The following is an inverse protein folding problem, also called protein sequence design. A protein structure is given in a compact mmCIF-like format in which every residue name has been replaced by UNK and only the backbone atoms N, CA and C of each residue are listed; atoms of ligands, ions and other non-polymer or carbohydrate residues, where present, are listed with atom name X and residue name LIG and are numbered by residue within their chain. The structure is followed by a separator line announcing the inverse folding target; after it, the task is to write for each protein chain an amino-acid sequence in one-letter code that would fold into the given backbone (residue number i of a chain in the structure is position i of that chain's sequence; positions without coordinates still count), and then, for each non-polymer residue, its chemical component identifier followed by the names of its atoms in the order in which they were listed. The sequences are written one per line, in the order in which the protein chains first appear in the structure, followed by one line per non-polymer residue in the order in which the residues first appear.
data_IF_449351218588
#
_entry.id   IF_449351218588
#
_cell.length_a   1.000
_cell.length_b   1.000
_cell.length_c   1.000
_cell.angle_alpha   90.00
_cell.angle_beta   90.00
_cell.angle_gamma   90.00
#
_symmetry.space_group_name_H-M   'P 1'
#
loop_
_entity.id
_entity.type
_entity.pdbx_description
1 polymer ?
#
# COMPACT_ATOMS: atom_id res chain seq x y z
N UNK A 1 -12.79 -2.82 -21.64
CA UNK A 1 -12.13 -1.85 -22.33
C UNK A 1 -10.82 -2.45 -22.98
N UNK A 2 -10.27 -1.82 -24.12
CA UNK A 2 -9.44 -2.42 -24.60
C UNK A 2 -7.90 -1.73 -24.66
N UNK A 3 -6.90 -1.60 -24.52
CA UNK A 3 -5.79 -0.28 -24.54
C UNK A 3 -4.34 -0.92 -24.77
N UNK A 4 -3.77 -0.87 -25.95
CA UNK A 4 -2.53 -1.41 -26.26
C UNK A 4 -1.84 -0.56 -25.56
N UNK A 5 -0.53 -1.16 -24.48
CA UNK A 5 0.32 -0.26 -23.79
C UNK A 5 1.52 -0.69 -24.18
N UNK A 6 2.79 0.11 -24.57
CA UNK A 6 4.12 -0.40 -24.73
C UNK A 6 4.85 -0.87 -23.33
N UNK A 7 5.32 -1.90 -23.29
CA UNK A 7 5.92 -2.68 -21.63
C UNK A 7 7.47 -3.00 -22.35
N UNK A 8 8.56 -3.31 -21.95
CA UNK A 8 9.81 -3.83 -22.02
C UNK A 8 9.53 -5.52 -21.96
N UNK A 9 10.32 -6.33 -22.90
CA UNK A 9 10.46 -7.35 -23.27
C UNK A 9 10.65 -8.22 -22.25
N UNK A 10 11.20 -8.01 -20.76
CA UNK A 10 11.04 -8.75 -19.98
C UNK A 10 10.49 -8.71 -18.83
N UNK A 11 9.93 -7.67 -18.61
CA UNK A 11 8.25 -7.65 -17.60
C UNK A 11 7.47 -8.79 -18.94
N UNK A 12 7.47 -8.36 -20.40
CA UNK A 12 6.15 -9.20 -20.27
C UNK A 12 6.73 -10.73 -20.86
N UNK A 13 7.53 -11.08 -20.51
CA UNK A 13 8.09 -12.68 -20.57
C UNK A 13 7.62 -13.08 -19.24
N UNK A 14 8.20 -12.51 -18.21
CA UNK A 14 7.61 -12.51 -16.75
C UNK A 14 6.07 -13.08 -16.42
N UNK A 15 5.36 -11.84 -17.26
CA UNK A 15 4.21 -11.88 -16.88
C UNK A 15 3.45 -13.37 -17.67
N UNK A 16 3.85 -13.69 -18.38
CA UNK A 16 3.64 -14.44 -19.61
C UNK A 16 3.62 -15.56 -18.53
N UNK A 17 5.01 -15.76 -18.00
CA UNK A 17 5.35 -17.29 -17.72
C UNK A 17 3.91 -17.12 -16.32
N UNK A 18 4.54 -16.21 -15.55
CA UNK A 18 2.80 -16.42 -14.64
C UNK A 18 2.23 -16.63 -14.58
N UNK A 19 1.43 -16.31 -15.28
CA UNK A 19 -0.27 -15.77 -16.23
C UNK A 19 -0.23 -17.61 -16.72
N UNK A 20 0.61 -18.13 -17.18
CA UNK A 20 0.49 -19.66 -17.57
C UNK A 20 0.56 -20.83 -16.39
N UNK A 21 1.42 -20.31 -15.36
CA UNK A 21 1.58 -21.05 -14.04
C UNK A 21 0.22 -21.43 -13.28
N UNK A 22 -0.03 -19.94 -13.55
CA UNK A 22 -1.32 -19.63 -12.13
C UNK A 22 -2.87 -20.18 -13.60
N UNK A 23 -2.79 -20.70 -14.61
CA UNK A 23 -3.77 -20.70 -15.35
C UNK A 23 -4.61 -19.46 -15.55
N UNK A 24 -4.17 -18.20 -15.95
CA UNK A 24 -4.64 -17.28 -16.19
C UNK A 24 -4.97 -16.57 -17.10
N UNK A 25 -5.56 -15.83 -17.86
CA UNK A 25 -4.96 -14.52 -18.69
C UNK A 25 -3.98 -13.61 -18.36
N UNK A 26 -3.25 -13.59 -19.14
CA UNK A 26 -2.40 -11.83 -18.83
C UNK A 26 -3.07 -10.37 -18.69
N UNK A 27 -4.38 -9.99 -19.49
CA UNK A 27 -5.22 -9.66 -18.90
C UNK A 27 -5.68 -9.65 -17.43
N UNK A 28 -5.72 -10.70 -16.88
CA UNK A 28 -6.06 -10.49 -15.67
C UNK A 28 -5.08 -10.54 -13.98
N UNK A 29 -3.77 -10.68 -15.33
CA UNK A 29 -2.53 -10.40 -14.07
C UNK A 29 -2.32 -9.25 -14.26
N UNK A 30 -2.70 -8.40 -15.47
CA UNK A 30 -2.54 -6.58 -15.27
C UNK A 30 -3.73 -5.95 -14.32
N UNK A 31 -4.85 -6.53 -14.83
CA UNK A 31 -6.01 -6.13 -13.79
C UNK A 31 -5.89 -6.50 -12.14
N UNK A 32 -5.29 -7.62 -11.86
CA UNK A 32 -4.83 -7.86 -10.76
C UNK A 32 -3.90 -6.91 -10.19
N UNK A 33 -2.91 -6.17 -10.70
CA UNK A 33 -1.56 -5.52 -10.35
C UNK A 33 -1.85 -4.23 -10.29
N UNK A 34 -3.16 -3.56 -10.89
CA UNK A 34 -3.16 -2.08 -11.34
C UNK A 34 -4.28 -2.37 -10.30
N UNK A 35 -5.12 -2.80 -9.89
CA UNK A 35 -6.19 -2.57 -8.66
C UNK A 35 -5.71 -2.51 -7.63
N UNK A 36 -4.83 -3.37 -7.63
CA UNK A 36 -3.81 -3.55 -5.64
C UNK A 36 -2.68 -2.10 -5.51
N UNK A 37 -2.02 -1.74 -6.92
CA UNK A 37 -1.28 -0.82 -6.97
C UNK A 37 -2.33 0.94 -6.53
N UNK A 38 -3.39 0.59 -6.82
CA UNK A 38 -4.64 1.70 -7.01
C UNK A 38 -5.34 2.18 -5.61
N UNK A 39 -5.43 0.45 -4.73
CA UNK A 39 -5.57 0.44 -3.44
C UNK A 39 -4.58 0.95 -2.83
N UNK A 40 -2.95 0.86 -2.72
CA UNK A 40 -2.04 1.36 -2.48
C UNK A 40 -2.14 2.85 -2.26
N UNK A 41 -2.33 3.43 -3.59
CA UNK A 41 -2.18 4.87 -3.58
C UNK A 41 -3.32 5.40 -3.02
N UNK A 42 -4.48 4.91 -2.72
CA UNK A 42 -5.90 5.48 -2.18
C UNK A 42 -5.43 5.95 -0.40
N UNK A 43 -5.06 4.90 -0.15
CA UNK A 43 -4.73 4.41 1.32
C UNK A 43 -3.41 5.44 1.63
N UNK A 44 -2.20 5.25 0.84
CA UNK A 44 -1.22 6.31 0.60
C UNK A 44 -1.66 7.93 0.90
N UNK A 45 -2.61 8.37 0.15
CA UNK A 45 -3.27 9.76 -0.27
C UNK A 45 -4.02 10.08 1.32
N UNK A 46 -4.97 8.67 1.43
CA UNK A 46 -5.94 8.79 2.68
C UNK A 46 -4.57 9.31 4.25
N UNK A 47 -3.82 8.92 4.41
CA UNK A 47 -2.94 9.28 5.47
C UNK A 47 -2.24 10.27 4.73
N UNK A 48 -1.82 10.93 4.05
CA UNK A 48 -0.91 12.01 4.10
C UNK A 48 -2.34 13.21 4.28
N UNK A 49 -3.43 12.64 3.24
CA UNK A 49 -4.52 13.99 4.06
C UNK A 49 -5.09 13.79 5.69
N UNK A 50 -5.30 12.79 6.25
CA UNK A 50 -4.76 12.66 8.08
C UNK A 50 -3.64 13.48 8.56
N UNK A 51 -2.46 13.21 8.23
CA UNK A 51 -1.34 13.90 8.55
C UNK A 51 -1.09 15.28 8.25
N UNK A 52 -1.90 15.58 7.56
CA UNK A 52 -2.16 17.36 7.30
C UNK A 52 -3.03 17.77 8.04
N UNK A 53 -4.03 17.11 8.59
CA UNK A 53 -5.16 17.83 9.52
C UNK A 53 -4.30 17.92 10.70
N UNK A 54 -3.76 16.46 11.23
CA UNK A 54 -2.94 16.54 12.38
C UNK A 54 -1.54 16.87 12.24
N UNK A 55 -1.20 17.89 11.74
CA UNK A 55 0.17 18.55 11.81
C UNK A 55 0.45 19.67 12.74
N UNK A 56 -1.03 20.06 13.27
CA UNK A 56 -0.96 20.91 14.29
C UNK A 56 -1.00 20.21 16.02
N UNK A 57 -0.63 20.42 16.51
CA UNK A 57 -0.15 20.16 18.12
C UNK A 57 -1.80 20.47 18.47
N UNK A 58 -2.09 19.32 18.81
CA UNK A 58 -3.49 20.00 20.17
C UNK A 58 -1.88 19.00 21.23
N UNK A 59 -1.96 20.09 22.25
CA UNK A 59 -0.93 19.52 23.32
C UNK A 59 -1.95 18.67 23.94
N UNK A 60 -3.14 18.38 24.11
CA UNK A 60 -4.12 17.18 25.47
C UNK A 60 -3.37 16.23 24.29
N UNK A 61 -3.87 16.30 22.99
CA UNK A 61 -3.46 14.59 22.02
C UNK A 61 -2.49 14.08 22.27
N UNK A 62 -1.33 14.95 22.34
CA UNK A 62 0.26 14.31 22.42
C UNK A 62 0.87 13.58 23.45
N UNK A 63 -0.19 14.63 25.19
CA UNK A 63 0.15 13.93 26.13
C UNK A 63 -0.87 12.96 26.26
N UNK A 64 -1.35 12.50 25.77
CA UNK A 64 -2.12 11.19 25.26
C UNK A 64 -1.75 10.03 24.64
N UNK A 65 -1.25 10.36 23.90
CA UNK A 65 -0.13 9.79 22.83
C UNK A 65 1.58 8.60 22.90
N UNK A 66 1.52 10.27 24.06
CA UNK A 66 3.51 9.58 24.74
C UNK A 66 2.86 8.52 25.66
N UNK A 67 2.12 9.08 26.81
CA UNK A 67 1.62 7.94 27.67
C UNK A 67 1.42 6.10 27.26
N UNK A 68 0.59 6.42 25.72
CA UNK A 68 0.31 5.04 25.41
C UNK A 68 1.70 4.20 24.87
N UNK A 69 2.42 5.22 23.95
CA UNK A 69 3.64 5.25 23.27
C UNK A 69 4.88 4.72 24.34
N UNK A 70 5.09 4.83 25.55
CA UNK A 70 5.80 4.54 26.33
C UNK A 70 5.33 3.06 27.34
N UNK A 71 3.70 3.19 27.39
CA UNK A 71 3.16 1.87 27.66
C UNK A 71 3.77 0.67 26.82
N UNK A 72 3.40 0.70 25.73
CA UNK A 72 3.54 -0.28 24.38
C UNK A 72 5.30 -0.49 24.85
N UNK A 73 6.03 0.61 24.71
CA UNK A 73 7.72 0.39 24.36
C UNK A 73 7.98 -0.96 25.45
N UNK A 74 7.32 -0.60 26.90
CA UNK A 74 7.65 -0.72 28.25
C UNK A 74 7.25 -2.06 28.62
N UNK A 75 6.10 -2.61 27.95
CA UNK A 75 4.91 -3.95 27.91
C UNK A 75 5.00 -4.76 26.83
N UNK A 76 5.31 -4.54 26.06
CA UNK A 76 5.24 -5.04 24.40
C UNK A 76 6.57 -5.46 23.57
N UNK A 77 7.58 -4.41 23.81
CA UNK A 77 8.66 -4.85 23.18
C UNK A 77 9.97 -5.58 24.30
N UNK A 78 9.76 -5.63 25.34
CA UNK A 78 10.07 -6.31 26.21
C UNK A 78 10.24 -7.52 26.46
N UNK A 79 9.63 -8.23 26.11
CA UNK A 79 8.61 -9.91 25.55
C UNK A 79 9.15 -10.56 24.65
#
# INVERSE_FOLDING_TARGET
MKTAISIPDDIFKEIESYAREIKCSRSEVFTRAVKEFLERRRSEKMLESLNRIYQEEDRKENEVLSRGKKYFRDEVLEE
#
